data_IF_850368325717
#
_entry.id   IF_850368325717
#
_cell.length_a   1.000
_cell.length_b   1.000
_cell.length_c   1.000
_cell.angle_alpha   90.00
_cell.angle_beta   90.00
_cell.angle_gamma   90.00
#
_symmetry.space_group_name_H-M   'P 1'
#
loop_
_entity.id
_entity.type
_entity.pdbx_description
1 polymer ?
#
# COMPACT_ATOMS: atom_id res chain seq x y z
N UNK A 1 -9.31 -1.04 -8.98
CA UNK A 1 -8.24 0.09 -9.64
C UNK A 1 -7.14 -0.65 -9.57
N UNK A 2 -6.46 -0.01 -10.93
CA UNK A 2 -4.97 -0.39 -10.91
C UNK A 2 -4.18 0.29 -10.54
N UNK A 3 -3.09 0.44 -10.21
CA UNK A 3 -2.09 1.68 -10.31
C UNK A 3 -0.48 0.64 -10.69
N UNK A 4 -0.77 -0.45 -11.80
CA UNK A 4 0.27 -1.53 -11.98
C UNK A 4 1.55 -0.41 -12.89
N UNK A 5 2.74 -0.98 -12.73
CA UNK A 5 3.48 -0.37 -14.00
C UNK A 5 4.10 0.95 -13.66
N UNK A 6 3.90 1.17 -12.53
CA UNK A 6 4.24 2.85 -11.79
C UNK A 6 5.51 2.77 -11.33
N UNK A 7 5.81 4.08 -10.85
CA UNK A 7 7.33 3.67 -9.47
C UNK A 7 7.19 4.39 -8.13
N UNK A 8 5.84 3.85 -7.95
CA UNK A 8 5.61 4.11 -6.43
C UNK A 8 6.27 3.65 -5.47
N UNK A 9 6.70 4.18 -4.52
CA UNK A 9 7.52 3.50 -3.74
C UNK A 9 7.06 3.63 -1.97
N UNK A 10 5.76 4.28 -1.64
CA UNK A 10 5.07 4.66 -0.78
C UNK A 10 3.82 4.32 -1.45
N UNK A 11 2.57 4.28 -0.07
CA UNK A 11 1.16 4.76 -0.56
C UNK A 11 1.04 5.40 0.87
N UNK A 12 -0.10 6.47 0.18
CA UNK A 12 -1.01 7.07 1.15
C UNK A 12 -1.63 6.55 2.38
N UNK A 13 -1.83 7.23 2.98
CA UNK A 13 -2.49 6.49 4.62
C UNK A 13 -4.01 6.77 4.20
N UNK A 14 -4.64 7.89 3.45
CA UNK A 14 -5.70 7.94 2.53
C UNK A 14 -6.37 6.43 1.95
N UNK A 15 -5.52 5.74 1.64
CA UNK A 15 -5.86 4.28 1.04
C UNK A 15 -6.85 3.48 1.93
N UNK A 16 -6.27 3.96 3.38
CA UNK A 16 -7.13 2.91 4.38
C UNK A 16 -8.64 3.60 4.31
N UNK A 17 -9.11 4.27 3.65
CA UNK A 17 -10.49 5.03 3.61
C UNK A 17 -11.35 4.64 2.48
N UNK A 18 -10.52 4.46 1.68
CA UNK A 18 -11.59 3.63 0.30
C UNK A 18 -11.87 2.69 1.25
N UNK A 19 -12.68 1.94 2.20
CA UNK A 19 -13.22 0.96 2.83
C UNK A 19 -13.98 -0.29 1.64
N UNK A 20 -14.78 0.49 0.81
CA UNK A 20 -15.11 -0.14 -0.49
C UNK A 20 -14.12 -0.79 -1.72
N UNK A 21 -13.19 -0.51 -1.50
CA UNK A 21 -12.35 -0.99 -1.94
C UNK A 21 -11.77 -2.88 -2.54
N UNK A 22 -12.72 -3.01 -3.49
CA UNK A 22 -12.59 -5.06 -3.56
C UNK A 22 -10.97 -5.52 -4.19
N UNK A 23 -10.83 -4.88 -5.38
CA UNK A 23 -10.01 -4.99 -6.11
C UNK A 23 -8.70 -3.91 -6.07
N UNK A 24 -7.55 -4.47 -5.74
CA UNK A 24 -5.88 -3.50 -6.01
C UNK A 24 -5.20 -4.11 -7.01
N UNK A 25 -4.56 -3.14 -7.71
CA UNK A 25 -3.23 -4.15 -8.22
C UNK A 25 -2.24 -3.00 -8.18
N UNK A 26 -0.94 -3.06 -7.52
CA UNK A 26 -0.10 -2.60 -7.53
C UNK A 26 0.89 -3.29 -7.63
N UNK A 27 1.07 -4.49 -8.72
CA UNK A 27 1.99 -4.92 -9.57
C UNK A 27 3.16 -3.89 -10.27
N UNK A 28 4.34 -3.98 -10.29
CA UNK A 28 4.98 -3.32 -11.07
C UNK A 28 5.32 -2.23 -10.58
N UNK A 29 5.52 -1.88 -9.11
CA UNK A 29 6.08 -1.15 -8.39
C UNK A 29 7.63 -1.03 -7.70
N UNK A 30 7.60 0.07 -6.83
CA UNK A 30 8.49 0.32 -6.24
C UNK A 30 8.71 0.12 -4.10
N UNK A 31 7.47 -0.52 -4.17
CA UNK A 31 6.50 -0.42 -2.28
C UNK A 31 7.70 -0.77 -1.88
N UNK A 32 8.24 -0.53 -0.50
CA UNK A 32 9.02 -1.25 0.68
C UNK A 32 8.37 -1.88 0.94
N UNK A 33 7.28 -1.17 1.63
CA UNK A 33 6.01 -1.40 2.22
C UNK A 33 4.62 -0.81 1.96
N UNK A 34 3.89 -1.37 2.61
CA UNK A 34 2.36 -1.19 3.11
C UNK A 34 1.94 -0.35 3.85
N UNK A 35 1.62 0.85 4.14
CA UNK A 35 0.81 1.42 5.17
C UNK A 35 -0.14 0.59 5.87
N UNK A 36 0.08 0.75 7.49
CA UNK A 36 -0.76 0.21 8.33
C UNK A 36 -2.08 0.44 8.30
N UNK A 37 -2.49 1.77 7.57
CA UNK A 37 -3.97 1.79 6.77
C UNK A 37 -4.66 0.65 6.05
N UNK A 38 -3.86 -0.62 5.61
CA UNK A 38 -4.74 -0.92 4.49
C UNK A 38 -5.21 -2.12 5.44
N UNK A 39 -5.09 -2.46 6.64
CA UNK A 39 -6.22 -2.69 7.73
C UNK A 39 -7.52 -2.81 7.72
N UNK A 40 -7.08 -1.60 7.23
CA UNK A 40 -8.52 -0.23 7.25
C UNK A 40 -9.50 -0.97 5.65
N UNK A 41 -9.08 -1.42 5.30
CA UNK A 41 -9.36 -2.42 3.84
C UNK A 41 -10.64 -3.02 3.99
N UNK A 42 -11.77 -3.35 4.69
CA UNK A 42 -11.96 -4.65 5.04
C UNK A 42 -12.99 -5.35 3.88
N UNK A 43 -13.10 -4.95 3.18
CA UNK A 43 -13.54 -5.41 1.77
C UNK A 43 -12.82 -5.60 0.32
N UNK A 44 -11.27 -5.68 0.96
CA UNK A 44 -10.06 -5.83 -0.01
C UNK A 44 -9.97 -7.34 -0.32
N UNK A 45 -10.88 -7.78 -1.75
CA UNK A 45 -10.59 -9.05 -1.56
C UNK A 45 -9.59 -9.68 -2.56
N UNK A 46 -8.84 -8.56 -3.38
CA UNK A 46 -7.55 -9.43 -4.39
C UNK A 46 -6.83 -8.05 -4.15
N UNK A 47 -5.39 -8.55 -4.02
CA UNK A 47 -4.59 -7.23 -3.66
C UNK A 47 -3.20 -8.16 -4.87
N UNK A 48 -2.61 -7.68 -6.05
CA UNK A 48 -1.69 -7.73 -6.64
C UNK A 48 -0.41 -7.26 -6.30
N UNK A 49 0.72 -7.94 -5.92
CA UNK A 49 2.40 -6.92 -5.73
C UNK A 49 2.92 -8.23 -6.45
N UNK A 50 4.12 -7.06 -6.18
CA UNK A 50 5.66 -7.83 -6.66
C UNK A 50 6.14 -8.58 -5.40
N UNK A 51 6.81 -9.13 -6.33
CA UNK A 51 8.08 -10.39 -4.86
C UNK A 51 8.71 -9.08 -3.74
N UNK A 52 9.21 -8.08 -4.40
CA UNK A 52 9.74 -7.55 -3.85
C UNK A 52 9.19 -6.32 -2.67
N UNK A 53 7.51 -6.38 -2.92
CA UNK A 53 6.89 -5.72 -2.10
C UNK A 53 5.62 -6.24 -1.15
N UNK A 54 6.41 -7.74 -0.83
CA UNK A 54 5.63 -8.73 0.26
C UNK A 54 5.74 -8.39 1.40
N UNK A 55 6.61 -7.61 2.03
CA UNK A 55 7.04 -7.09 3.21
C UNK A 55 6.16 -7.05 5.02
N UNK A 56 5.93 -7.61 5.31
CA UNK A 56 4.95 -7.79 6.35
C UNK A 56 4.78 -6.61 7.32
N UNK A 57 3.32 -6.16 7.51
CA UNK A 57 2.30 -5.20 8.03
C UNK A 57 2.82 -4.79 9.19
N UNK A 58 3.67 -3.71 9.65
CA UNK A 58 4.18 -4.14 11.14
C UNK A 58 3.84 -2.40 11.85
N UNK A 59 2.73 -2.66 13.13
CA UNK A 59 2.51 -1.71 13.28
C UNK A 59 3.05 0.05 13.88
N UNK A 60 4.26 -0.63 13.60
CA UNK A 60 5.46 -0.12 14.38
C UNK A 60 6.56 1.10 12.79
N UNK A 61 5.93 0.09 11.59
CA UNK A 61 6.47 1.39 10.58
C UNK A 61 5.60 2.43 10.50
N UNK A 62 6.15 3.42 10.65
CA UNK A 62 5.32 4.51 10.39
C UNK A 62 5.26 4.69 8.86
N UNK A 63 3.79 5.43 9.00
CA UNK A 63 3.51 5.18 7.26
C UNK A 63 3.86 6.12 6.78
N UNK A 64 4.93 6.02 5.66
CA UNK A 64 6.33 6.60 5.23
C UNK A 64 5.83 8.06 4.86
N UNK A 65 5.49 9.24 5.07
CA UNK A 65 4.65 10.07 4.86
C UNK A 65 6.01 10.98 4.00
N UNK A 66 6.13 11.64 2.61
CA UNK A 66 6.93 11.98 1.63
C UNK A 66 7.72 13.02 2.38
N UNK A 67 7.23 13.81 3.15
CA UNK A 67 7.94 15.13 3.59
C UNK A 67 8.75 15.02 5.28
N UNK A 68 9.03 13.85 5.91
CA UNK A 68 9.79 13.50 7.09
C UNK A 68 11.08 12.75 6.43
N UNK A 69 11.83 14.03 5.47
CA UNK A 69 12.87 14.69 5.27
C UNK A 69 13.60 14.93 6.20
N UNK A 70 13.52 14.61 7.43
CA UNK A 70 14.63 15.78 8.62
C UNK A 70 14.88 14.70 9.71
#
# INVERSE_FOLDING_TARGET
MSLRSNKLEFLPDEIGQMTKLRVLNLSDNRLKNLPFSFTKLKDLAALWLSDNQSKALIPLQTEAHPETKQ
#
